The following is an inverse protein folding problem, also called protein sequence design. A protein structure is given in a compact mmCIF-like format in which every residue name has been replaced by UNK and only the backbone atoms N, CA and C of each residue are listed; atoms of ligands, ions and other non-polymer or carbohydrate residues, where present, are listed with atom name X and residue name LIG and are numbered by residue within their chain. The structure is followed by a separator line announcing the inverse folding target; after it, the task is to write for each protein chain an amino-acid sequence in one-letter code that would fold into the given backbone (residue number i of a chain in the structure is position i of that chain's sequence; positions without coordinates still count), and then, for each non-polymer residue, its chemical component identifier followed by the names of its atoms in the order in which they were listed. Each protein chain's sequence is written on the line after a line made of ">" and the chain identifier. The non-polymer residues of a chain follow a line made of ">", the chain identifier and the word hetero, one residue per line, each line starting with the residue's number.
data_IF_943067856697
#
_entry.id   IF_943067856697
#
_cell.length_a   1.000
_cell.length_b   1.000
_cell.length_c   1.000
_cell.angle_alpha   90.00
_cell.angle_beta   90.00
_cell.angle_gamma   90.00
#
_symmetry.space_group_name_H-M   'P 1'
#
loop_
_entity.id
_entity.type
_entity.pdbx_description
1 polymer ?
#
# COMPACT_ATOMS: atom_id res chain seq x y z
N UNK A 1 11.63 15.90 11.99
CA UNK A 1 11.41 14.62 11.72
C UNK A 1 9.55 14.71 11.49
N UNK A 2 8.80 15.75 12.15
CA UNK A 2 6.82 15.19 12.34
C UNK A 2 6.70 15.16 10.34
N UNK A 3 7.69 16.33 9.71
CA UNK A 3 7.72 16.61 8.36
C UNK A 3 7.51 15.36 7.68
N UNK A 4 9.09 14.37 7.27
CA UNK A 4 9.56 13.74 7.51
C UNK A 4 8.44 12.20 6.98
N UNK A 5 7.88 12.34 8.55
CA UNK A 5 6.58 11.44 8.88
C UNK A 5 5.61 11.48 8.06
N UNK A 6 4.72 12.51 8.15
CA UNK A 6 4.16 12.90 7.18
C UNK A 6 4.34 12.97 5.42
N UNK A 7 5.33 13.06 5.41
CA UNK A 7 5.62 12.61 3.32
C UNK A 7 5.95 11.19 3.55
N UNK A 8 6.28 10.56 4.59
CA UNK A 8 6.40 9.26 4.17
C UNK A 8 5.32 8.42 4.06
N UNK A 9 4.49 8.69 5.08
CA UNK A 9 2.81 8.38 5.35
C UNK A 9 2.24 8.36 3.83
N UNK A 10 2.34 9.70 3.18
CA UNK A 10 1.76 10.00 1.94
C UNK A 10 1.93 9.40 0.76
N UNK A 11 3.12 9.21 0.79
CA UNK A 11 4.05 8.48 -0.52
C UNK A 11 3.57 6.99 -0.25
N UNK A 12 3.35 5.99 0.83
CA UNK A 12 2.70 5.09 1.30
C UNK A 12 1.18 4.98 0.55
N UNK A 13 0.07 5.77 1.12
CA UNK A 13 -0.86 5.95 0.47
C UNK A 13 -0.97 6.67 -0.83
N UNK A 14 -0.25 7.25 -1.43
CA UNK A 14 -0.25 7.49 -2.86
C UNK A 14 0.30 5.90 -3.84
N UNK A 15 1.04 5.66 -2.78
CA UNK A 15 1.43 4.06 -3.82
C UNK A 15 0.38 3.10 -3.97
N UNK A 16 -0.54 2.87 -2.43
CA UNK A 16 -1.86 2.05 -2.98
C UNK A 16 -2.52 2.27 -3.34
N UNK A 17 -3.20 3.39 -3.68
CA UNK A 17 -4.02 4.52 -4.95
C UNK A 17 -3.19 4.07 -6.20
N UNK A 18 -2.25 4.05 -6.21
CA UNK A 18 -1.85 3.49 -7.82
C UNK A 18 -1.71 2.22 -7.85
N UNK A 19 -1.54 1.31 -6.83
CA UNK A 19 -1.54 -0.19 -6.75
C UNK A 19 -3.35 -0.30 -7.25
N UNK A 20 -4.04 0.21 -6.50
CA UNK A 20 -5.74 0.28 -6.74
C UNK A 20 -5.93 0.25 -8.51
N UNK A 21 -5.59 1.34 -8.96
CA UNK A 21 -5.27 1.38 -10.25
C UNK A 21 -5.00 0.27 -11.15
N UNK A 22 -3.37 0.01 -10.62
CA UNK A 22 -3.22 -0.84 -11.40
C UNK A 22 -4.11 -2.36 -11.57
N UNK A 23 -4.68 -2.57 -10.11
CA UNK A 23 -5.57 -3.72 -10.00
C UNK A 23 -6.42 -3.66 -10.53
N UNK A 24 -7.28 -2.44 -10.51
CA UNK A 24 -8.78 -2.02 -10.67
C UNK A 24 -8.93 -1.94 -12.02
N UNK A 25 -8.45 -1.45 -12.62
CA UNK A 25 -8.66 -0.86 -14.20
C UNK A 25 -7.65 -0.71 -14.96
N UNK A 26 -6.01 -1.27 -14.57
CA UNK A 26 -4.98 -1.70 -15.45
C UNK A 26 -4.67 -3.12 -15.86
N UNK A 27 -5.46 -3.99 -15.08
CA UNK A 27 -4.75 -5.37 -14.90
C UNK A 27 -4.41 -5.80 -16.06
N UNK A 28 -5.67 -5.87 -16.94
CA UNK A 28 -5.40 -6.68 -18.38
C UNK A 28 -4.64 -5.87 -19.33
N UNK A 29 -4.23 -4.58 -19.02
CA UNK A 29 -3.01 -4.15 -20.40
C UNK A 29 -1.97 -3.88 -19.83
N UNK A 30 -1.31 -3.61 -20.94
CA UNK A 30 0.30 -4.03 -20.86
C UNK A 30 0.92 -3.35 -19.89
N UNK A 31 0.36 -2.46 -19.52
CA UNK A 31 0.94 -1.74 -18.30
C UNK A 31 1.14 -2.22 -16.75
N UNK A 32 -0.10 -2.90 -16.68
CA UNK A 32 -0.78 -4.19 -15.76
C UNK A 32 0.09 -5.00 -15.85
N UNK A 33 0.14 -5.84 -16.97
CA UNK A 33 0.74 -7.08 -16.56
C UNK A 33 1.98 -7.26 -16.90
N UNK A 34 2.99 -5.71 -17.27
CA UNK A 34 4.40 -6.04 -16.83
C UNK A 34 4.45 -5.49 -15.40
N UNK A 35 3.68 -4.89 -14.34
CA UNK A 35 4.18 -3.98 -13.30
C UNK A 35 3.68 -5.58 -12.49
N UNK A 36 3.34 -6.52 -12.87
CA UNK A 36 3.08 -8.20 -11.97
C UNK A 36 3.40 -8.93 -12.28
N UNK A 37 4.16 -8.57 -13.93
CA UNK A 37 5.06 -10.00 -14.45
C UNK A 37 3.66 -11.14 -15.06
N UNK A 38 2.58 -10.74 -15.71
CA UNK A 38 1.71 -11.36 -16.19
C UNK A 38 1.39 -11.46 -17.54
N UNK A 39 1.08 -12.72 -18.22
CA UNK A 39 0.88 -13.21 -19.40
C UNK A 39 -0.98 -12.93 -19.69
N UNK A 40 -1.24 -12.76 -20.64
CA UNK A 40 -2.76 -11.83 -20.94
C UNK A 40 -3.91 -13.15 -20.35
N UNK A 41 -3.10 -14.42 -20.33
CA UNK A 41 -3.83 -15.72 -20.09
C UNK A 41 -4.28 -15.31 -18.38
N UNK A 42 -3.38 -15.60 -17.89
CA UNK A 42 -2.60 -14.57 -16.20
C UNK A 42 -3.75 -13.83 -15.96
N UNK A 43 -3.46 -12.36 -16.47
CA UNK A 43 -4.42 -11.37 -16.33
C UNK A 43 -5.93 -11.89 -16.23
N UNK A 44 -6.29 -11.90 -17.76
CA UNK A 44 -7.58 -12.44 -17.77
C UNK A 44 -8.55 -13.57 -16.90
N UNK A 45 -7.69 -14.68 -16.28
CA UNK A 45 -8.17 -15.54 -14.99
C UNK A 45 -8.30 -14.28 -13.66
N UNK A 46 -7.36 -13.54 -13.59
CA UNK A 46 -7.28 -13.01 -12.37
C UNK A 46 -7.79 -12.22 -12.50
N UNK A 47 -8.40 -11.51 -13.13
CA UNK A 47 -8.89 -10.12 -13.16
C UNK A 47 -10.23 -9.65 -12.25
N UNK A 48 -10.96 -10.49 -11.77
CA UNK A 48 -11.92 -10.20 -10.52
C UNK A 48 -11.14 -10.29 -9.66
N UNK A 49 -10.07 -11.33 -8.87
CA UNK A 49 -9.46 -10.68 -7.97
C UNK A 49 -8.93 -10.35 -7.98
N UNK A 50 -8.17 -9.45 -8.60
CA UNK A 50 -7.13 -8.37 -8.91
C UNK A 50 -8.30 -7.29 -8.53
N UNK A 51 -9.09 -7.24 -9.11
CA UNK A 51 -10.14 -5.94 -8.93
C UNK A 51 -10.34 -5.94 -7.35
N UNK A 52 -10.74 -7.10 -6.70
CA UNK A 52 -11.09 -7.14 -5.33
C UNK A 52 -9.84 -6.78 -4.51
N UNK A 53 -8.49 -6.95 -4.67
CA UNK A 53 -7.43 -6.90 -4.26
C UNK A 53 -7.29 -5.29 -4.52
N UNK A 54 -7.33 -4.94 -5.22
CA UNK A 54 -7.02 -3.27 -5.38
C UNK A 54 -8.44 -2.95 -4.57
N UNK A 55 -9.64 -2.95 -4.22
CA UNK A 55 -10.54 -2.62 -3.33
C UNK A 55 -9.94 -2.42 -2.25
N UNK A 56 -9.58 -3.64 -1.75
CA UNK A 56 -8.87 -3.44 -0.37
C UNK A 56 -7.66 -2.59 0.36
N UNK A 57 -6.16 -2.84 -1.15
CA UNK A 57 -5.62 -1.80 -1.38
C UNK A 57 -6.11 -0.20 -1.22
N UNK A 58 -7.40 0.50 -1.65
CA UNK A 58 -7.99 1.36 -1.80
C UNK A 58 -8.28 1.76 -0.02
N UNK A 59 -9.06 1.08 0.64
CA UNK A 59 -9.24 0.80 2.08
C UNK A 59 -7.78 1.22 3.14
N UNK A 60 -6.70 0.49 2.86
CA UNK A 60 -5.34 1.31 3.34
C UNK A 60 -5.11 2.57 3.23
N UNK A 61 -4.81 3.20 1.68
CA UNK A 61 -4.86 4.65 1.48
C UNK A 61 -5.79 4.89 1.89
N UNK A 62 -7.52 4.92 1.86
CA UNK A 62 -7.95 5.73 2.66
C UNK A 62 -7.87 6.07 4.26
N UNK A 63 -7.70 4.90 4.62
CA UNK A 63 -7.15 4.74 6.21
C UNK A 63 -5.58 5.47 6.07
N UNK A 64 -4.64 5.37 5.52
CA UNK A 64 -3.52 6.79 5.64
C UNK A 64 -3.78 7.64 5.33
N UNK A 65 -4.89 8.37 4.00
CA UNK A 65 -5.06 9.59 4.31
C UNK A 65 -6.00 10.49 5.36
N UNK A 66 -6.81 9.14 6.15
CA UNK A 66 -7.75 9.57 6.78
C UNK A 66 -6.61 9.77 8.64
N UNK A 67 -5.32 9.24 8.54
CA UNK A 67 -4.30 9.46 9.31
C UNK A 67 -4.11 10.86 9.72
N UNK A 68 -4.03 11.35 8.23
CA UNK A 68 -3.03 12.68 7.51
C UNK A 68 -3.69 13.93 7.56
N UNK A 69 -5.08 13.64 7.74
CA UNK A 69 -5.89 14.85 8.00
C UNK A 69 -7.40 14.92 9.58
N UNK A 70 -6.76 13.91 10.39
CA UNK A 70 -7.95 13.94 11.44
C UNK A 70 -7.06 14.69 12.39
N UNK A 71 -8.13 15.72 12.78
CA UNK A 71 -8.00 16.49 13.79
C UNK A 71 -7.52 16.27 14.85
N UNK A 72 -7.27 14.69 15.83
CA UNK A 72 -6.83 14.70 17.08
C UNK A 72 -6.06 13.93 16.71
N UNK A 73 -4.65 14.32 17.36
CA UNK A 73 -3.03 13.90 17.15
C UNK A 73 -3.25 12.25 17.86
N UNK A 74 -3.96 12.41 18.94
CA UNK A 74 -3.47 11.17 19.37
C UNK A 74 -4.36 9.95 18.44
N UNK A 75 -5.33 9.82 17.71
CA UNK A 75 -6.27 9.31 17.11
C UNK A 75 -5.32 9.01 15.79
N UNK A 76 -4.50 10.31 15.16
CA UNK A 76 -4.19 10.23 14.03
C UNK A 76 -2.42 9.39 13.99
N UNK A 77 -2.19 9.31 15.17
CA UNK A 77 -1.19 8.53 15.59
C UNK A 77 -1.54 7.32 15.16
N UNK A 78 -2.81 6.68 15.87
CA UNK A 78 -3.14 5.01 16.21
C UNK A 78 -3.66 4.91 14.58
N UNK A 79 -4.07 5.75 13.76
CA UNK A 79 -4.29 5.55 12.84
C UNK A 79 -3.07 4.85 11.81
N UNK A 80 -2.61 5.82 11.88
CA UNK A 80 -0.56 5.81 11.24
C UNK A 80 -0.12 4.79 11.50
N UNK A 81 -0.12 4.12 12.65
CA UNK A 81 0.07 3.03 13.95
C UNK A 81 -0.24 1.50 12.92
N UNK A 82 -1.38 1.93 12.45
CA UNK A 82 -2.07 0.34 12.56
C UNK A 82 -2.57 0.48 11.40
N UNK A 83 -2.80 1.30 10.14
CA UNK A 83 -2.50 0.80 8.58
C UNK A 83 -1.18 0.84 8.23
N UNK A 84 -0.24 1.86 8.51
CA UNK A 84 0.97 1.13 8.12
C UNK A 84 1.39 -0.63 8.37
N UNK A 85 1.21 -0.69 10.10
CA UNK A 85 1.14 -2.04 10.34
C UNK A 85 0.66 -3.05 9.53
N UNK A 86 -0.62 -2.42 9.06
CA UNK A 86 -1.39 -3.44 8.13
C UNK A 86 -0.45 -3.51 6.51
N UNK A 87 0.24 -2.37 6.24
CA UNK A 87 0.55 -2.84 4.75
C UNK A 87 1.89 -3.41 5.08
N UNK A 88 2.75 -3.48 6.01
CA UNK A 88 3.49 -3.80 6.41
C UNK A 88 4.02 -5.40 6.88
N UNK A 89 2.78 -5.79 7.00
CA UNK A 89 2.29 -7.45 7.31
C UNK A 89 1.67 -8.42 6.19
N UNK A 90 0.79 -7.14 5.33
CA UNK A 90 0.65 -7.30 3.88
C UNK A 90 1.50 -7.58 2.93
N UNK A 91 3.33 -6.71 2.91
CA UNK A 91 4.18 -6.82 2.28
C UNK A 91 5.34 -7.46 2.48
N UNK A 92 5.01 -8.08 4.00
CA UNK A 92 5.76 -9.51 4.46
C UNK A 92 5.21 -10.69 3.87
N UNK A 93 4.19 -11.18 4.03
CA UNK A 93 3.16 -12.29 3.68
C UNK A 93 3.13 -11.94 2.25
N UNK A 94 2.92 -11.17 1.25
CA UNK A 94 2.78 -11.31 0.05
C UNK A 94 4.64 -11.21 -0.77
N UNK A 95 5.53 -10.50 -0.27
CA UNK A 95 6.85 -10.92 -0.17
C UNK A 95 7.33 -12.35 -0.24
N UNK A 96 7.05 -13.09 0.79
CA UNK A 96 6.89 -14.40 1.34
C UNK A 96 6.38 -15.35 0.33
N UNK A 97 5.04 -15.12 0.26
CA UNK A 97 4.51 -16.04 -0.41
C UNK A 97 4.15 -15.36 -2.27
N UNK A 98 3.95 -14.43 -2.33
CA UNK A 98 4.10 -14.21 -4.09
C UNK A 98 5.31 -13.59 -4.83
N UNK A 99 5.84 -12.65 -4.43
CA UNK A 99 7.30 -12.24 -5.13
C UNK A 99 7.89 -11.48 -4.13
N UNK A 100 9.25 -11.84 -4.11
CA UNK A 100 10.02 -11.18 -3.39
C UNK A 100 10.25 -9.36 -3.29
N UNK A 101 9.69 -8.75 -4.93
CA UNK A 101 9.90 -7.32 -5.26
C UNK A 101 8.95 -7.00 -4.44
N UNK A 102 7.82 -7.49 -3.45
CA UNK A 102 7.20 -6.78 -2.53
C UNK A 102 7.57 -6.73 -1.60
N UNK A 103 8.15 -7.53 -0.63
CA UNK A 103 9.43 -6.56 0.24
C UNK A 103 9.72 -5.27 -0.13
N UNK A 104 10.73 -5.49 -1.09
CA UNK A 104 10.99 -3.91 -1.17
C UNK A 104 10.19 -2.38 -1.88
N UNK A 105 8.82 -3.37 -2.46
CA UNK A 105 7.84 -2.19 -3.04
C UNK A 105 7.03 -1.59 -1.84
N UNK A 106 6.36 -2.61 -1.02
CA UNK A 106 5.46 -2.32 0.03
C UNK A 106 5.94 -2.43 1.73
N UNK A 107 6.93 -3.31 2.09
CA UNK A 107 7.04 -3.94 3.05
C UNK A 107 8.24 -2.73 4.09
N UNK A 108 8.92 -2.52 2.82
CA UNK A 108 10.23 -1.85 3.30
C UNK A 108 9.53 0.00 3.35
N UNK A 109 9.16 0.46 2.42
CA UNK A 109 8.33 1.83 2.65
C UNK A 109 7.60 2.25 3.78
N UNK A 110 6.30 1.00 4.00
CA UNK A 110 5.84 1.10 5.74
C UNK A 110 6.93 0.72 6.70
N UNK A 111 7.83 0.25 6.56
CA UNK A 111 8.58 0.21 7.50
C UNK A 111 9.65 0.97 8.00
N UNK A 112 10.12 1.78 6.89
CA UNK A 112 10.64 3.24 6.76
C UNK A 112 9.65 4.09 7.60
N UNK A 113 8.46 4.07 7.02
CA UNK A 113 7.60 4.78 7.60
C UNK A 113 6.60 5.16 8.66
N UNK A 114 6.83 3.83 9.55
CA UNK A 114 6.79 3.38 10.92
C UNK A 114 7.89 3.86 11.97
N UNK A 115 8.93 3.67 11.53
CA UNK A 115 10.21 3.91 12.31
C UNK A 115 10.09 6.17 12.15
N UNK A 116 9.59 6.51 11.28
CA UNK A 116 9.57 7.93 11.13
C UNK A 116 8.71 8.25 12.13
N UNK A 117 7.17 7.51 11.60
CA UNK A 117 6.25 8.07 12.59
C UNK A 117 6.63 7.67 13.96
N UNK A 118 7.02 6.89 14.79
CA UNK A 118 7.45 6.08 15.88
C UNK A 118 8.68 7.58 16.53
N UNK A 119 9.42 7.90 15.50
CA UNK A 119 11.05 8.52 16.18
C UNK A 119 9.88 10.44 16.28
N UNK A 120 8.84 10.41 15.35
CA UNK A 120 7.99 11.58 15.76
C UNK A 120 7.33 12.16 16.31
N UNK A 121 6.82 10.99 17.59
CA UNK A 121 6.42 10.77 18.76
C UNK A 121 6.54 11.22 20.10
#
# INVERSE_FOLDING_TARGET
>A
MAVLAIILVALVAIEHVYILVLEMFLWTTPRGMKAFGLKPEQAAHTKVMAGNQGLYNGFLAAGLFWSLIHPDAGVAFQLKLFFLGCVLVAGLYGGATASRKIFVIQALPAAIALIAVLAAS
#
